data_IF_242813343182
#
_entry.id   IF_242813343182
#
_cell.length_a   1.000
_cell.length_b   1.000
_cell.length_c   1.000
_cell.angle_alpha   90.00
_cell.angle_beta   90.00
_cell.angle_gamma   90.00
#
_symmetry.space_group_name_H-M   'P 1'
#
loop_
_entity.id
_entity.type
_entity.pdbx_description
1 polymer ?
#
# COMPACT_ATOMS: atom_id res chain seq x y z
N UNK A 1 18.13 8.69 -16.15
CA UNK A 1 17.30 7.57 -16.15
C UNK A 1 16.54 7.27 -14.79
N UNK A 2 14.61 7.79 -14.84
CA UNK A 2 14.17 8.38 -13.94
C UNK A 2 14.08 6.46 -13.27
N UNK A 3 14.29 7.07 -11.71
CA UNK A 3 13.71 5.86 -10.98
C UNK A 3 12.57 5.26 -11.69
N UNK A 4 11.80 4.22 -11.66
CA UNK A 4 10.40 4.13 -12.10
C UNK A 4 9.62 3.89 -10.32
N UNK A 5 9.31 4.98 -9.95
CA UNK A 5 8.58 4.83 -8.83
C UNK A 5 7.45 4.35 -8.78
N UNK A 6 7.33 3.14 -8.60
CA UNK A 6 5.91 3.07 -8.35
C UNK A 6 5.10 3.75 -7.28
N UNK A 7 4.27 4.06 -7.34
CA UNK A 7 3.17 4.48 -5.91
C UNK A 7 1.67 4.06 -6.03
N UNK A 8 1.10 4.34 -4.85
CA UNK A 8 -0.42 3.82 -4.87
C UNK A 8 -1.06 5.16 -4.27
N UNK A 9 -2.43 5.01 -4.78
CA UNK A 9 -3.41 6.51 -4.41
C UNK A 9 -4.58 5.71 -4.37
N UNK A 10 -5.55 6.35 -3.56
CA UNK A 10 -7.08 5.61 -3.33
C UNK A 10 -7.67 7.01 -4.29
N UNK A 11 -8.71 6.36 -5.04
CA UNK A 11 -9.48 7.04 -5.95
C UNK A 11 -10.59 6.79 -6.29
N UNK A 12 -12.13 7.67 -6.23
CA UNK A 12 -13.30 7.14 -6.43
C UNK A 12 -13.87 8.57 -7.37
N UNK A 13 -14.83 7.81 -8.33
CA UNK A 13 -15.79 8.83 -9.27
C UNK A 13 -15.66 9.83 -7.45
N UNK A 14 -17.01 9.38 -6.83
CA UNK A 14 -17.78 10.78 -5.99
C UNK A 14 -16.49 11.43 -5.29
N UNK A 15 -16.26 10.66 -4.09
CA UNK A 15 -14.92 10.90 -3.33
C UNK A 15 -13.56 11.56 -3.71
N UNK A 16 -13.56 11.31 -4.93
CA UNK A 16 -12.15 11.83 -5.70
C UNK A 16 -10.76 10.89 -5.18
N UNK A 17 -9.76 11.70 -5.17
CA UNK A 17 -8.67 11.24 -5.05
C UNK A 17 -8.12 11.31 -3.50
N UNK A 18 -7.47 10.57 -2.96
CA UNK A 18 -6.69 10.96 -1.91
C UNK A 18 -5.21 11.74 -2.44
N UNK A 19 -4.79 13.04 -1.43
CA UNK A 19 -3.74 13.94 -1.84
C UNK A 19 -2.27 13.19 -1.05
N UNK A 20 -2.27 11.84 -0.94
CA UNK A 20 -1.06 10.73 -0.62
C UNK A 20 -0.52 10.10 -1.60
N UNK A 21 0.49 10.15 -1.88
CA UNK A 21 1.36 9.24 -2.85
C UNK A 21 1.93 8.22 -2.45
N UNK A 22 1.08 7.11 -1.83
CA UNK A 22 1.62 5.98 -1.03
C UNK A 22 2.74 5.16 -1.18
N UNK A 23 3.86 5.21 -1.18
CA UNK A 23 5.03 4.58 -1.39
C UNK A 23 5.16 2.53 -1.25
N UNK A 24 3.81 2.35 -0.53
CA UNK A 24 3.26 0.90 -0.18
C UNK A 24 1.67 1.03 -0.24
N UNK A 25 1.29 -0.83 -0.68
CA UNK A 25 -0.23 -0.77 -0.65
C UNK A 25 -0.79 -0.42 0.64
N UNK A 26 -0.10 -0.97 1.61
CA UNK A 26 -0.46 -0.80 2.99
C UNK A 26 -0.89 -0.03 3.49
N UNK A 27 -0.09 1.24 3.46
CA UNK A 27 -0.12 3.34 3.56
C UNK A 27 -1.77 3.55 2.61
N UNK A 28 -1.87 2.52 1.56
CA UNK A 28 -2.82 3.16 1.03
C UNK A 28 -4.00 2.66 1.47
N UNK A 29 -3.99 1.10 1.40
CA UNK A 29 -4.99 0.89 2.32
C UNK A 29 -5.32 1.14 3.66
N UNK A 30 -4.51 1.68 4.47
CA UNK A 30 -4.90 2.45 5.98
C UNK A 30 -5.32 3.95 5.29
N UNK A 31 -5.07 4.48 3.85
CA UNK A 31 -5.63 5.69 3.59
C UNK A 31 -7.33 5.27 3.24
N UNK A 32 -7.72 3.99 3.00
CA UNK A 32 -8.75 3.73 2.38
C UNK A 32 -9.76 3.15 3.59
N UNK A 33 -9.41 3.23 4.36
CA UNK A 33 -9.81 2.18 5.51
C UNK A 33 -10.48 3.59 6.35
N UNK A 34 -9.94 4.51 6.73
CA UNK A 34 -9.95 5.96 7.44
C UNK A 34 -10.92 6.69 6.12
N UNK A 35 -11.13 6.81 4.84
CA UNK A 35 -12.09 7.22 4.14
C UNK A 35 -13.50 6.26 4.51
N UNK A 36 -13.53 5.12 4.31
CA UNK A 36 -14.55 3.97 4.61
C UNK A 36 -15.31 4.77 5.82
N UNK A 37 -14.76 4.66 7.02
CA UNK A 37 -14.78 5.04 8.05
C UNK A 37 -15.48 6.65 8.36
N UNK A 38 -14.90 7.66 7.62
CA UNK A 38 -15.23 8.81 7.54
C UNK A 38 -16.85 8.81 6.57
N UNK A 39 -16.89 7.90 5.67
CA UNK A 39 -18.31 7.99 4.89
C UNK A 39 -19.32 7.81 5.33
N UNK A 40 -18.88 6.13 6.40
CA UNK A 40 -19.99 5.56 7.31
C UNK A 40 -20.55 6.83 8.01
N UNK A 41 -19.62 7.32 9.06
CA UNK A 41 -20.28 8.50 9.58
C UNK A 41 -21.16 9.64 9.07
N UNK A 42 -21.07 9.79 7.76
CA UNK A 42 -21.71 10.53 7.03
C UNK A 42 -23.00 9.91 6.72
N UNK A 43 -22.77 8.61 7.05
CA UNK A 43 -24.15 7.62 6.75
C UNK A 43 -23.81 7.48 4.96
N UNK A 44 -22.94 7.47 4.01
CA UNK A 44 -22.96 7.47 2.83
C UNK A 44 -21.82 5.94 2.77
N UNK A 45 -20.94 5.37 1.72
CA UNK A 45 -20.24 4.70 1.32
C UNK A 45 -18.88 5.08 0.38
N UNK A 46 -17.78 4.70 1.11
CA UNK A 46 -16.70 5.04 -0.42
C UNK A 46 -16.33 4.43 -1.21
N UNK A 47 -16.37 5.47 -2.40
CA UNK A 47 -16.52 4.53 -3.78
C UNK A 47 -14.52 4.59 -3.66
N UNK A 48 -13.57 4.85 -3.00
CA UNK A 48 -12.70 4.85 -3.24
C UNK A 48 -11.87 3.20 -3.45
N UNK A 49 -11.26 3.28 -4.59
CA UNK A 49 -10.75 2.00 -4.56
C UNK A 49 -8.64 2.56 -4.35
N UNK A 50 -7.93 1.22 -4.21
CA UNK A 50 -6.70 1.52 -4.45
C UNK A 50 -6.13 1.60 -5.76
N UNK A 51 -5.14 2.46 -6.48
CA UNK A 51 -4.01 2.27 -7.67
C UNK A 51 -3.29 2.22 -7.35
N UNK A 52 -2.88 1.43 -8.68
CA UNK A 52 -1.41 1.72 -8.95
C UNK A 52 -0.92 2.61 -9.80
N UNK A 53 0.27 3.86 -9.72
CA UNK A 53 0.46 4.41 -10.49
C UNK A 53 1.88 3.84 -10.89
N UNK A 54 2.17 3.52 -12.14
CA UNK A 54 3.97 3.15 -12.91
C UNK A 54 3.72 3.96 -13.85
N UNK A 55 4.85 4.83 -14.07
CA UNK A 55 5.03 5.93 -15.05
C UNK A 55 3.64 6.34 -16.05
N UNK A 56 2.64 7.24 -14.13
CA UNK A 56 2.04 7.80 -15.57
C UNK A 56 0.99 6.80 -15.75
N UNK A 57 0.98 5.17 -15.94
CA UNK A 57 -0.46 4.59 -16.10
C UNK A 57 -0.87 4.34 -14.75
N UNK A 58 -2.26 3.71 -14.92
CA UNK A 58 -2.94 3.83 -13.73
C UNK A 58 -3.42 2.34 -13.52
N UNK A 59 -3.32 1.92 -13.10
CA UNK A 59 -4.04 0.24 -12.55
C UNK A 59 -5.42 0.17 -11.42
N UNK A 60 -6.04 -0.15 -11.14
CA UNK A 60 -6.51 -0.13 -10.85
C UNK A 60 -5.96 -1.85 -9.55
N UNK A 61 -6.31 -1.79 -8.69
CA UNK A 61 -5.80 -3.20 -7.47
C UNK A 61 -6.66 -3.84 -7.10
N UNK A 62 -7.30 -5.30 -7.47
CA UNK A 62 -8.11 -5.64 -6.34
C UNK A 62 -7.98 -6.19 -5.56
N UNK A 63 -8.49 -6.30 -4.19
CA UNK A 63 -9.12 -7.00 -3.30
C UNK A 63 -7.90 -8.45 -2.64
N UNK A 64 -7.57 -9.03 -3.76
CA UNK A 64 -6.95 -10.41 -3.84
C UNK A 64 -5.17 -9.51 -3.65
N UNK A 65 -5.27 -9.03 -4.61
CA UNK A 65 -3.86 -8.27 -5.20
C UNK A 65 -3.27 -7.33 -4.10
N UNK A 66 -4.28 -6.62 -3.33
CA UNK A 66 -3.59 -6.00 -2.64
C UNK A 66 -3.41 -7.26 -0.69
N UNK A 67 -3.96 -7.99 -1.00
CA UNK A 67 -3.64 -9.13 0.09
C UNK A 67 -2.27 -9.66 0.11
N UNK A 68 -2.01 -10.22 -1.34
CA UNK A 68 -0.56 -10.72 -1.62
C UNK A 68 0.38 -10.17 -1.84
N UNK A 69 0.03 -8.99 -2.34
CA UNK A 69 1.20 -7.42 -2.04
C UNK A 69 1.48 -7.16 -0.88
N UNK A 70 0.58 -7.14 0.51
CA UNK A 70 1.08 -7.25 1.68
C UNK A 70 1.39 -8.25 2.38
N UNK A 71 1.40 -9.76 2.03
CA UNK A 71 1.75 -10.56 2.27
C UNK A 71 2.89 -11.05 1.92
N UNK A 72 3.67 -10.59 0.60
CA UNK A 72 4.85 -10.61 -0.24
C UNK A 72 5.43 -9.46 0.58
N UNK A 73 5.38 -8.54 1.13
CA UNK A 73 6.27 -7.48 1.58
C UNK A 73 6.27 -7.78 2.85
N UNK A 74 5.08 -8.43 3.84
CA UNK A 74 5.43 -8.78 5.23
C UNK A 74 6.67 -9.71 5.40
N UNK A 75 6.29 -10.61 4.36
CA UNK A 75 7.68 -12.28 3.95
C UNK A 75 8.38 -11.99 3.87
N UNK A 76 8.87 -10.47 2.87
CA UNK A 76 10.07 -10.31 2.51
C UNK A 76 11.11 -9.18 3.66
N UNK A 77 10.16 -8.48 4.57
CA UNK A 77 10.75 -7.43 5.54
C UNK A 77 11.12 -8.69 7.09
N UNK A 78 10.45 -9.85 6.85
CA UNK A 78 10.77 -11.11 8.09
C UNK A 78 11.74 -11.28 7.74
N UNK A 79 12.46 -12.20 6.65
CA UNK A 79 13.28 -12.59 6.03
C UNK A 79 14.42 -11.60 6.07
N UNK A 80 14.42 -10.50 5.94
CA UNK A 80 15.54 -9.48 6.37
C UNK A 80 16.27 -9.11 7.83
N UNK A 81 14.86 -8.92 8.51
CA UNK A 81 15.11 -9.24 9.99
C UNK A 81 15.79 -10.16 10.33
N UNK A 82 15.56 -11.38 9.86
CA UNK A 82 16.25 -12.65 10.48
C UNK A 82 17.41 -13.09 9.44
N UNK A 83 17.77 -12.21 8.71
CA UNK A 83 19.46 -12.45 7.99
C UNK A 83 20.06 -11.58 8.92
N UNK A 84 19.65 -10.42 9.30
CA UNK A 84 20.31 -9.42 9.91
C UNK A 84 20.19 -10.32 11.59
N UNK A 85 19.95 -10.43 12.20
CA UNK A 85 19.68 -11.00 13.66
C UNK A 85 20.88 -12.29 13.55
N UNK A 86 20.83 -13.39 12.13
CA UNK A 86 22.05 -14.06 12.46
C UNK A 86 23.28 -13.36 11.68
N UNK A 87 23.36 -12.45 11.18
CA UNK A 87 24.88 -11.56 10.76
C UNK A 87 25.13 -10.96 11.82
N UNK A 88 24.53 -10.79 13.25
CA UNK A 88 24.65 -10.16 14.46
C UNK A 88 25.29 -11.59 15.08
N UNK A 89 24.71 -12.23 15.35
CA UNK A 89 24.77 -13.30 16.21
C UNK A 89 26.21 -14.23 15.79
N UNK A 90 26.10 -14.49 14.21
CA UNK A 90 27.14 -14.45 13.82
C UNK A 90 28.66 -13.97 13.89
N UNK A 91 28.62 -12.60 13.90
CA UNK A 91 29.61 -11.37 14.02
C UNK A 91 30.05 -11.55 15.50
N UNK A 92 29.26 -12.00 16.85
CA UNK A 92 29.89 -11.27 17.57
C UNK A 92 30.44 -12.69 18.39
N UNK A 93 30.95 -13.44 17.50
CA UNK A 93 31.96 -14.50 18.19
C UNK A 93 33.88 -14.18 17.65
#
# INVERSE_FOLDING_TARGET
>A
MGEEVVYYITKGPIRGACQHKHRTIDYAYHCLRHDIRSAEKEGTRSDRRILAVDNGQVRELVEHEICELDYARRTALKKKVLKQEQRELNNGK
#
